data_IF_567287991510
#
_entry.id   IF_567287991510
#
_cell.length_a   1.000
_cell.length_b   1.000
_cell.length_c   1.000
_cell.angle_alpha   90.00
_cell.angle_beta   90.00
_cell.angle_gamma   90.00
#
_symmetry.space_group_name_H-M   'P 1'
#
loop_
_entity.id
_entity.type
_entity.pdbx_description
1 polymer ?
#
# COMPACT_ATOMS: atom_id res chain seq x y z
N UNK A 1 -26.12 -6.24 18.66
CA UNK A 1 -25.52 -6.13 17.27
C UNK A 1 -26.46 -5.93 16.03
N UNK A 2 -26.49 -4.81 15.50
CA UNK A 2 -27.13 -5.09 13.82
C UNK A 2 -26.66 -5.62 12.80
N UNK A 3 -27.26 -7.04 12.45
CA UNK A 3 -26.64 -7.61 11.49
C UNK A 3 -25.89 -6.42 9.74
N UNK A 4 -24.83 -6.99 9.92
CA UNK A 4 -24.21 -5.86 8.44
C UNK A 4 -24.83 -6.19 7.30
N UNK A 5 -25.97 -5.87 6.58
CA UNK A 5 -25.93 -5.73 5.19
C UNK A 5 -25.22 -5.54 4.10
N UNK A 6 -24.50 -4.26 4.61
CA UNK A 6 -23.64 -3.82 3.33
C UNK A 6 -21.89 -3.58 4.07
N UNK A 7 -21.51 -4.73 3.74
CA UNK A 7 -20.01 -4.54 4.71
C UNK A 7 -18.96 -3.63 4.10
N UNK A 8 -17.59 -2.83 4.53
CA UNK A 8 -17.18 -2.21 4.35
C UNK A 8 -16.63 -2.42 2.96
N UNK A 9 -15.72 -3.92 2.96
CA UNK A 9 -15.24 -4.71 1.82
C UNK A 9 -15.38 -5.52 1.47
N UNK A 10 -15.56 -5.97 0.54
CA UNK A 10 -15.68 -7.50 -0.32
C UNK A 10 -14.68 -7.97 -0.67
N UNK A 11 -13.52 -8.79 -0.26
CA UNK A 11 -12.21 -9.51 -0.52
C UNK A 11 -12.76 -10.30 -2.40
N UNK A 12 -12.25 -9.77 -3.28
CA UNK A 12 -11.87 -10.50 -4.69
C UNK A 12 -10.57 -11.23 -4.69
N UNK A 13 -10.67 -12.38 -4.78
CA UNK A 13 -9.74 -13.84 -5.11
C UNK A 13 -10.76 -14.21 -6.19
N UNK A 14 -9.52 -15.25 -7.14
CA UNK A 14 -9.83 -15.80 -8.84
C UNK A 14 -10.78 -17.03 -7.76
N UNK A 15 -11.67 -17.28 -8.53
CA UNK A 15 -12.19 -18.84 -8.42
C UNK A 15 -11.74 -19.94 -8.62
N UNK A 16 -12.13 -21.15 -8.53
CA UNK A 16 -11.25 -22.20 -8.48
C UNK A 16 -10.98 -22.49 -9.51
N UNK A 17 -11.69 -22.42 -10.56
CA UNK A 17 -11.63 -22.82 -12.03
C UNK A 17 -10.05 -21.81 -12.13
N UNK A 18 -10.39 -20.96 -12.51
CA UNK A 18 -8.93 -19.94 -12.40
C UNK A 18 -7.77 -20.56 -11.77
N UNK A 19 -7.95 -21.11 -10.91
CA UNK A 19 -6.36 -21.45 -9.88
C UNK A 19 -6.20 -23.14 -10.46
N UNK A 20 -7.30 -23.90 -10.86
CA UNK A 20 -6.91 -24.97 -11.40
C UNK A 20 -5.69 -25.52 -12.03
N UNK A 21 -5.11 -24.57 -13.18
CA UNK A 21 -4.28 -24.80 -14.45
C UNK A 21 -2.68 -24.14 -13.01
N UNK A 22 -2.68 -23.57 -12.34
CA UNK A 22 -1.58 -23.28 -11.47
C UNK A 22 -1.47 -24.08 -10.26
N UNK A 23 -2.54 -25.06 -9.53
CA UNK A 23 -2.24 -25.77 -8.04
C UNK A 23 -1.94 -26.92 -9.19
N UNK A 24 -2.47 -27.21 -10.25
CA UNK A 24 -2.25 -28.52 -11.26
C UNK A 24 -0.37 -28.67 -11.57
N UNK A 25 0.19 -27.08 -12.16
CA UNK A 25 1.66 -27.42 -11.74
C UNK A 25 2.20 -27.06 -10.54
N UNK A 26 1.62 -27.05 -9.02
CA UNK A 26 2.63 -27.43 -8.16
C UNK A 26 2.42 -28.82 -7.59
N UNK A 27 1.25 -29.78 -7.44
CA UNK A 27 1.30 -31.14 -7.88
C UNK A 27 2.39 -31.90 -8.53
N UNK A 28 2.04 -31.44 -9.96
CA UNK A 28 3.21 -32.07 -10.62
C UNK A 28 4.44 -31.67 -10.34
N UNK A 29 4.86 -30.67 -9.79
CA UNK A 29 6.30 -30.32 -9.49
C UNK A 29 6.84 -30.29 -7.81
N UNK A 30 5.64 -31.08 -7.19
CA UNK A 30 6.32 -30.67 -6.21
C UNK A 30 6.87 -29.57 -4.87
N UNK A 31 6.95 -28.43 -5.83
CA UNK A 31 7.72 -27.59 -5.39
C UNK A 31 6.75 -26.34 -4.73
N UNK A 32 6.75 -26.23 -3.47
CA UNK A 32 5.85 -25.21 -2.60
C UNK A 32 5.93 -23.67 -2.15
N UNK A 33 7.45 -23.84 -1.89
CA UNK A 33 8.07 -22.68 -1.48
C UNK A 33 9.35 -22.64 -2.20
N UNK A 34 10.38 -21.29 -1.78
CA UNK A 34 11.91 -21.17 -2.03
C UNK A 34 11.93 -21.01 -3.17
N UNK A 35 11.32 -19.93 -3.73
CA UNK A 35 11.76 -19.17 -5.14
C UNK A 35 11.10 -20.37 -6.28
N UNK A 36 10.11 -21.28 -6.44
CA UNK A 36 9.65 -21.87 -7.08
C UNK A 36 9.21 -21.46 -8.57
N UNK A 37 8.65 -22.33 -9.44
CA UNK A 37 8.78 -22.04 -11.06
C UNK A 37 7.36 -20.92 -10.80
N UNK A 38 6.31 -20.84 -9.96
CA UNK A 38 5.12 -19.97 -9.90
C UNK A 38 6.13 -18.29 -9.83
N UNK A 39 6.63 -18.56 -8.52
CA UNK A 39 6.82 -17.38 -7.96
C UNK A 39 7.88 -16.66 -9.18
N UNK A 40 8.92 -17.21 -10.07
CA UNK A 40 9.89 -16.81 -10.91
C UNK A 40 8.57 -16.37 -12.11
N UNK A 41 7.46 -17.36 -12.23
CA UNK A 41 6.49 -16.48 -13.63
C UNK A 41 6.09 -15.42 -12.91
N UNK A 42 5.00 -14.75 -11.66
CA UNK A 42 4.28 -14.22 -11.29
C UNK A 42 5.22 -12.77 -11.20
N UNK A 43 6.92 -12.75 -10.68
CA UNK A 43 7.69 -11.98 -11.02
C UNK A 43 8.12 -11.52 -12.19
N UNK A 44 7.95 -11.99 -13.50
CA UNK A 44 8.33 -12.10 -14.43
C UNK A 44 7.34 -11.20 -15.47
N UNK A 45 5.92 -11.76 -15.13
CA UNK A 45 5.01 -11.07 -15.43
C UNK A 45 4.27 -9.40 -14.97
N UNK A 46 4.32 -9.55 -13.31
CA UNK A 46 4.36 -8.75 -12.73
C UNK A 46 5.84 -7.58 -13.88
N UNK A 47 7.14 -7.59 -13.88
CA UNK A 47 8.21 -7.00 -14.45
C UNK A 47 7.68 -6.63 -15.70
N UNK A 48 6.66 -7.18 -16.57
CA UNK A 48 6.62 -6.96 -17.91
C UNK A 48 5.51 -6.05 -17.65
N UNK A 49 4.57 -5.86 -16.48
CA UNK A 49 3.56 -4.90 -16.18
C UNK A 49 4.05 -3.69 -16.60
N UNK A 50 4.91 -3.33 -15.62
CA UNK A 50 5.82 -2.19 -15.36
C UNK A 50 6.65 -1.63 -16.44
N UNK A 51 6.87 -2.58 -17.18
CA UNK A 51 8.04 -2.46 -18.97
C UNK A 51 7.23 -1.51 -19.62
N UNK A 52 5.68 -1.99 -19.65
CA UNK A 52 5.11 -1.61 -20.09
C UNK A 52 4.72 0.09 -20.12
N UNK A 53 5.00 0.46 -18.89
CA UNK A 53 4.78 1.87 -18.88
C UNK A 53 6.83 3.03 -18.49
N UNK A 54 7.75 1.86 -18.75
CA UNK A 54 8.84 2.65 -18.50
C UNK A 54 9.93 1.75 -19.54
N UNK A 55 10.97 2.17 -20.04
CA UNK A 55 11.97 1.31 -20.23
C UNK A 55 13.15 1.36 -19.65
N UNK A 56 13.05 1.51 -18.07
CA UNK A 56 14.11 1.19 -17.15
C UNK A 56 14.43 -0.23 -17.11
N UNK A 57 15.68 -0.37 -16.70
CA UNK A 57 16.00 -1.80 -16.43
C UNK A 57 15.20 -2.34 -14.89
N UNK A 58 14.25 -2.49 -14.69
CA UNK A 58 13.58 -2.84 -13.40
C UNK A 58 13.93 -4.16 -12.80
N UNK A 59 13.53 -4.69 -11.51
CA UNK A 59 13.86 -5.90 -10.62
C UNK A 59 12.35 -6.06 -10.09
N UNK A 60 11.80 -7.01 -10.09
CA UNK A 60 10.51 -7.86 -9.13
C UNK A 60 11.17 -8.32 -8.10
N UNK A 61 10.64 -8.42 -6.99
CA UNK A 61 11.06 -9.45 -5.75
C UNK A 61 9.91 -9.63 -5.20
N UNK A 62 9.04 -10.69 -5.28
CA UNK A 62 8.18 -10.83 -4.06
C UNK A 62 8.59 -11.50 -2.95
N UNK A 63 7.38 -11.20 -2.33
CA UNK A 63 7.51 -11.36 -0.64
C UNK A 63 6.32 -12.08 -0.22
N UNK A 64 6.41 -12.17 1.40
CA UNK A 64 4.87 -13.29 2.26
C UNK A 64 4.20 -12.05 2.60
N UNK A 65 4.65 -10.59 2.48
CA UNK A 65 3.48 -9.65 2.70
C UNK A 65 4.24 -8.35 2.51
N UNK A 66 3.52 -7.22 2.36
CA UNK A 66 3.85 -5.32 2.23
C UNK A 66 4.68 -4.84 3.17
N UNK A 67 3.87 -5.18 3.79
CA UNK A 67 4.75 -4.75 5.68
C UNK A 67 6.08 -5.57 5.53
N UNK A 68 6.70 -6.71 5.43
CA UNK A 68 7.99 -7.46 5.12
C UNK A 68 8.53 -6.96 4.43
N UNK A 69 7.95 -6.72 2.73
CA UNK A 69 8.46 -5.73 2.08
C UNK A 69 9.35 -4.58 2.39
N UNK A 70 8.33 -3.74 2.99
CA UNK A 70 8.77 -2.54 3.55
C UNK A 70 9.90 -2.34 4.24
N UNK A 71 9.90 -3.67 5.13
CA UNK A 71 10.92 -3.80 6.51
C UNK A 71 12.41 -4.18 5.68
N UNK A 72 12.15 -4.73 4.75
CA UNK A 72 13.28 -5.42 3.75
C UNK A 72 13.95 -3.86 2.71
N UNK A 73 13.05 -3.41 2.49
CA UNK A 73 13.55 -2.21 1.54
C UNK A 73 14.19 -1.09 2.33
N UNK A 74 13.35 -1.28 3.59
CA UNK A 74 14.29 -0.34 4.52
C UNK A 74 15.67 -0.53 5.19
N UNK A 75 15.60 -1.75 5.19
CA UNK A 75 16.74 -2.38 5.78
C UNK A 75 17.82 -2.69 4.95
N UNK A 76 17.63 -2.49 3.39
CA UNK A 76 18.29 -2.66 2.02
C UNK A 76 19.08 -1.23 2.23
N UNK A 77 18.26 -0.31 2.80
CA UNK A 77 19.17 1.57 2.44
C UNK A 77 20.66 1.28 3.15
N UNK A 78 20.62 0.47 4.27
CA UNK A 78 21.82 -0.12 5.20
C UNK A 78 22.26 1.51 5.66
N UNK A 79 21.35 2.64 6.55
CA UNK A 79 21.60 3.10 7.45
C UNK A 79 21.61 2.91 8.66
N UNK A 80 22.51 3.69 9.25
CA UNK A 80 22.68 4.21 10.86
C UNK A 80 21.84 3.32 11.58
N UNK A 81 22.06 2.44 12.48
CA UNK A 81 20.63 2.03 13.83
C UNK A 81 20.25 3.37 14.26
N UNK A 82 18.81 3.45 14.49
CA UNK A 82 18.16 4.37 14.82
C UNK A 82 17.99 5.62 14.24
N UNK A 83 18.60 6.02 12.50
CA UNK A 83 18.07 6.71 11.81
C UNK A 83 16.76 7.28 11.85
N UNK A 84 16.95 8.58 11.68
CA UNK A 84 14.88 8.95 11.52
C UNK A 84 14.64 8.88 10.26
N UNK A 85 13.46 8.26 10.13
CA UNK A 85 12.94 7.92 8.88
C UNK A 85 11.41 8.76 8.72
N UNK A 86 11.52 9.66 7.55
CA UNK A 86 9.71 10.23 8.02
C UNK A 86 8.81 9.17 7.27
N UNK A 87 7.74 9.90 7.71
CA UNK A 87 6.70 9.05 7.64
C UNK A 87 5.15 9.73 7.52
N UNK A 88 4.16 10.24 7.35
CA UNK A 88 3.09 10.64 7.06
C UNK A 88 2.35 10.26 8.50
N UNK A 89 1.34 11.39 8.64
CA UNK A 89 0.84 10.70 9.82
C UNK A 89 -0.48 10.16 9.53
N UNK A 90 -1.65 10.60 8.62
CA UNK A 90 -2.04 9.78 7.61
C UNK A 90 -1.72 8.16 6.93
N UNK A 91 -1.40 7.00 7.32
CA UNK A 91 -1.07 5.88 6.61
C UNK A 91 -1.63 4.82 7.65
N UNK A 92 -1.58 3.63 7.04
CA UNK A 92 -2.03 2.09 8.08
C UNK A 92 -0.70 1.95 9.03
N UNK A 93 -0.83 1.17 10.09
CA UNK A 93 0.54 1.15 10.83
C UNK A 93 1.40 0.48 10.58
N UNK A 94 1.19 -0.37 9.34
CA UNK A 94 2.14 -1.35 8.65
C UNK A 94 3.54 -0.47 8.25
N UNK A 95 3.03 0.79 7.70
CA UNK A 95 4.25 2.17 6.79
C UNK A 95 5.26 2.12 8.95
N UNK A 96 4.47 2.13 9.80
CA UNK A 96 5.41 2.82 11.18
C UNK A 96 6.04 1.34 12.25
N UNK A 97 5.32 0.02 11.58
CA UNK A 97 5.98 -1.12 12.02
C UNK A 97 7.39 -1.46 11.08
N UNK A 98 6.96 -1.18 9.72
CA UNK A 98 8.40 -1.67 9.45
C UNK A 98 9.43 -0.66 9.59
N UNK A 99 9.61 0.55 9.85
CA UNK A 99 10.25 1.67 10.25
C UNK A 99 11.29 1.49 11.35
N UNK A 100 10.23 0.75 12.17
CA UNK A 100 10.95 0.57 13.44
C UNK A 100 11.74 -1.01 13.44
N UNK A 101 10.72 -2.09 12.96
CA UNK A 101 11.73 -3.08 12.45
C UNK A 101 12.68 -3.16 11.52
N UNK A 102 13.26 -2.39 11.03
CA UNK A 102 14.16 -2.32 9.77
C UNK A 102 15.27 -1.26 10.90
N UNK A 103 14.75 -1.33 12.33
CA UNK A 103 15.96 -0.70 13.29
C UNK A 103 15.88 0.79 13.58
N UNK A 104 14.84 1.43 12.54
CA UNK A 104 15.23 3.26 12.26
C UNK A 104 14.05 3.52 13.67
N UNK A 105 14.24 4.72 13.68
CA UNK A 105 13.26 5.65 14.14
C UNK A 105 12.68 6.29 13.56
N UNK A 106 10.94 6.51 13.78
CA UNK A 106 9.91 6.67 12.88
C UNK A 106 9.84 8.24 13.51
N UNK A 107 9.77 9.17 12.05
CA UNK A 107 9.57 10.65 11.95
C UNK A 107 8.19 10.70 11.54
N UNK A 108 7.07 11.14 12.33
CA UNK A 108 5.81 11.06 12.24
C UNK A 108 5.42 12.63 11.20
N UNK A 109 5.46 12.73 10.30
CA UNK A 109 5.34 14.37 9.64
C UNK A 109 3.67 14.34 8.64
N UNK A 110 3.25 15.69 8.79
CA UNK A 110 2.29 16.32 8.22
C UNK A 110 1.80 15.73 6.55
N UNK A 111 0.67 16.02 5.92
CA UNK A 111 0.53 15.68 4.86
C UNK A 111 -0.14 17.04 4.30
N UNK A 112 0.33 17.24 2.88
CA UNK A 112 -0.87 18.07 2.14
C UNK A 112 -2.24 17.94 2.25
N UNK A 113 -2.98 19.21 2.46
CA UNK A 113 -4.49 19.38 2.80
C UNK A 113 -5.44 18.72 1.37
N UNK A 114 -5.01 18.81 0.52
CA UNK A 114 -5.77 18.49 -0.72
C UNK A 114 -5.54 17.33 -1.34
N UNK A 115 -4.04 16.92 -1.52
CA UNK A 115 -3.67 15.20 -2.25
C UNK A 115 -3.43 14.36 -1.04
N UNK A 116 -3.92 14.42 0.24
CA UNK A 116 -3.73 13.93 1.56
C UNK A 116 -2.30 13.26 1.69
N UNK A 117 -1.48 13.43 1.01
CA UNK A 117 0.13 12.81 0.59
C UNK A 117 0.91 13.76 1.88
N UNK A 118 2.07 12.78 2.05
CA UNK A 118 3.47 13.41 2.33
C UNK A 118 4.33 13.80 1.34
N UNK A 119 4.60 14.89 0.86
CA UNK A 119 4.71 15.61 -0.47
C UNK A 119 6.40 15.89 -0.34
N UNK A 120 7.36 16.01 -1.74
CA UNK A 120 8.65 16.03 -1.53
C UNK A 120 8.88 17.68 -0.68
N UNK A 121 8.36 18.17 -0.89
CA UNK A 121 8.20 20.31 0.04
C UNK A 121 7.88 19.87 1.50
N UNK A 122 7.03 19.02 1.91
CA UNK A 122 6.90 18.90 3.40
C UNK A 122 7.65 18.01 3.55
N UNK A 123 8.43 17.13 2.84
CA UNK A 123 9.36 16.10 3.45
C UNK A 123 10.82 16.92 3.59
N UNK A 124 10.74 17.84 2.64
CA UNK A 124 12.10 18.39 2.44
C UNK A 124 12.36 19.63 3.86
N UNK A 125 11.01 19.96 4.47
CA UNK A 125 10.95 20.72 5.60
C UNK A 125 11.53 20.33 6.79
N UNK A 126 10.32 18.88 7.07
CA UNK A 126 10.80 17.86 8.02
C UNK A 126 12.14 17.53 8.31
N UNK A 127 12.56 17.20 7.08
CA UNK A 127 14.02 16.47 6.78
C UNK A 127 14.99 17.51 7.74
N UNK A 128 14.84 18.66 7.39
CA UNK A 128 16.03 19.39 8.42
C UNK A 128 15.63 19.89 9.26
N UNK A 129 14.54 19.88 9.92
CA UNK A 129 14.33 19.75 11.26
C UNK A 129 15.06 18.83 12.19
N UNK A 130 14.29 17.61 11.25
CA UNK A 130 14.87 16.16 12.09
C UNK A 130 15.97 15.52 11.77
N UNK A 131 16.92 16.08 10.93
CA UNK A 131 17.79 15.23 10.20
C UNK A 131 17.68 13.88 10.04
N UNK A 132 16.38 14.14 8.74
CA UNK A 132 16.22 12.59 8.72
C UNK A 132 17.50 11.86 7.50
N UNK A 133 17.32 10.92 7.64
CA UNK A 133 18.20 9.89 6.70
C UNK A 133 17.25 9.22 5.58
N UNK A 134 15.94 8.78 5.20
CA UNK A 134 15.01 8.32 4.74
C UNK A 134 13.57 9.00 4.71
N UNK A 135 12.64 8.64 3.58
CA UNK A 135 11.19 8.88 3.49
C UNK A 135 10.63 7.52 3.77
N UNK A 136 9.56 7.29 4.23
CA UNK A 136 8.77 6.31 3.83
C UNK A 136 7.58 7.27 3.17
N UNK A 137 7.49 7.02 1.77
CA UNK A 137 6.33 8.37 1.06
C UNK A 137 5.38 6.99 1.05
N UNK A 138 3.94 7.47 1.03
CA UNK A 138 3.19 6.38 1.12
C UNK A 138 1.95 6.72 -0.02
N UNK A 139 1.71 5.99 -0.82
CA UNK A 139 0.30 5.77 -1.74
C UNK A 139 -0.81 5.66 -1.32
N UNK A 140 -1.40 6.72 -0.25
CA UNK A 140 -2.33 6.65 0.56
C UNK A 140 -3.76 6.77 -0.39
N UNK A 141 -4.59 5.78 0.39
CA UNK A 141 -5.96 5.56 -0.86
C UNK A 141 -5.64 5.15 -1.97
N UNK A 142 -4.68 4.59 -2.42
CA UNK A 142 -4.23 3.63 -3.73
C UNK A 142 -3.69 5.75 -5.11
N UNK A 143 -3.64 6.92 -4.54
CA UNK A 143 -3.06 7.82 -4.99
C UNK A 143 -1.51 8.02 -5.06
N UNK A 144 -0.88 7.86 -6.12
CA UNK A 144 0.27 7.69 -6.52
C UNK A 144 1.12 8.38 -6.35
N UNK A 145 2.12 8.41 -5.74
CA UNK A 145 3.30 9.74 -5.56
C UNK A 145 4.16 9.60 -6.96
N UNK A 146 4.41 10.82 -7.30
CA UNK A 146 5.34 11.08 -8.14
C UNK A 146 6.84 10.66 -7.68
N UNK A 147 7.58 9.40 -8.70
CA UNK A 147 8.84 9.49 -8.49
C UNK A 147 9.98 10.09 -9.08
N UNK A 148 9.59 11.04 -10.25
CA UNK A 148 10.33 11.94 -10.62
C UNK A 148 10.50 12.69 -9.30
N UNK A 149 9.75 13.54 -8.92
CA UNK A 149 9.72 14.40 -7.91
C UNK A 149 9.88 13.95 -6.56
N UNK A 150 10.59 12.23 -6.21
CA UNK A 150 10.91 11.71 -5.30
C UNK A 150 12.41 11.81 -6.04
N UNK A 151 12.78 11.44 -6.57
CA UNK A 151 13.96 11.01 -7.27
C UNK A 151 14.69 12.62 -7.19
N UNK A 152 14.02 13.90 -7.22
CA UNK A 152 14.69 15.21 -7.46
C UNK A 152 15.00 15.30 -5.81
N UNK A 153 13.80 15.31 -4.96
CA UNK A 153 14.08 15.24 -3.49
C UNK A 153 15.54 14.49 -3.03
N UNK A 154 15.39 13.81 -3.25
CA UNK A 154 16.72 12.77 -3.00
C UNK A 154 17.94 12.98 -3.47
N UNK A 155 18.18 13.54 -4.61
CA UNK A 155 19.21 14.44 -5.32
C UNK A 155 19.53 15.52 -4.32
N UNK A 156 18.77 16.56 -4.03
CA UNK A 156 18.37 17.93 -3.47
C UNK A 156 19.42 17.65 -1.90
N UNK A 157 18.45 16.84 -1.68
CA UNK A 157 18.59 16.17 0.02
C UNK A 157 19.81 15.53 0.17
N UNK A 158 20.04 14.39 -0.19
CA UNK A 158 20.83 13.21 -0.04
C UNK A 158 20.10 12.34 0.91
N UNK A 159 18.54 12.41 1.09
CA UNK A 159 18.03 11.39 2.14
C UNK A 159 17.00 10.74 0.99
N UNK A 160 17.43 9.02 1.74
CA UNK A 160 17.20 8.27 0.43
C UNK A 160 14.99 7.93 0.54
N UNK A 161 14.78 7.36 -0.29
CA UNK A 161 13.57 7.41 -0.40
C UNK A 161 12.78 5.80 -0.67
N UNK A 162 11.36 5.35 0.11
CA UNK A 162 10.96 4.34 -0.18
C UNK A 162 9.66 4.62 -0.62
N UNK A 163 8.78 4.36 -1.74
CA UNK A 163 7.23 4.57 -1.51
C UNK A 163 6.52 3.38 -0.74
N UNK A 164 5.88 3.56 -0.10
CA UNK A 164 4.47 2.41 -0.10
C UNK A 164 3.50 2.62 -0.83
N UNK A 165 3.48 2.01 -1.86
CA UNK A 165 2.11 1.58 -2.53
C UNK A 165 1.34 0.70 -2.49
N UNK A 166 1.33 -0.23 -1.41
CA UNK A 166 0.49 -0.87 -1.16
C UNK A 166 -0.90 -1.19 -1.31
N UNK A 167 -1.68 -0.13 -1.33
CA UNK A 167 -3.03 0.24 -1.96
C UNK A 167 -2.93 0.19 -3.46
N UNK A 168 -2.04 0.69 -4.42
CA UNK A 168 -1.58 1.88 -5.59
C UNK A 168 -1.25 0.89 -6.52
N UNK A 169 -1.42 -0.70 -7.27
CA UNK A 169 -1.34 -1.31 -7.89
C UNK A 169 -2.11 -0.52 -9.29
N UNK A 170 -1.26 -0.65 -10.36
CA UNK A 170 -2.05 -0.14 -11.49
C UNK A 170 -2.34 1.24 -11.25
N UNK A 171 -2.20 1.84 -10.72
CA UNK A 171 -1.87 3.67 -10.41
C UNK A 171 -0.06 4.03 -10.26
N UNK A 172 0.14 3.33 -9.35
CA UNK A 172 1.69 3.56 -8.79
C UNK A 172 3.03 3.02 -10.18
N UNK A 173 3.57 3.69 -10.88
CA UNK A 173 4.82 3.18 -11.86
C UNK A 173 6.07 3.97 -11.20
N UNK A 174 7.00 3.50 -11.81
CA UNK A 174 8.26 3.67 -11.82
C UNK A 174 8.84 4.50 -13.02
N UNK A 175 9.06 6.11 -12.49
CA UNK A 175 9.63 6.82 -13.77
C UNK A 175 11.16 7.04 -13.31
N UNK A 176 11.58 6.47 -12.42
CA UNK A 176 13.17 6.32 -11.76
C UNK A 176 13.69 5.13 -11.85
N UNK A 177 14.72 4.36 -12.04
CA UNK A 177 15.23 3.48 -11.24
C UNK A 177 15.82 3.69 -9.63
N UNK A 178 15.90 5.04 -9.03
CA UNK A 178 16.61 5.20 -7.75
C UNK A 178 15.50 5.25 -6.82
N UNK A 179 14.22 5.11 -7.05
CA UNK A 179 12.86 5.45 -5.81
C UNK A 179 12.83 3.50 -5.78
N UNK A 180 12.61 2.51 -5.26
CA UNK A 180 12.15 1.73 -4.73
C UNK A 180 10.45 1.56 -4.28
N UNK A 181 9.21 0.50 -4.82
CA UNK A 181 7.96 0.42 -4.36
C UNK A 181 7.60 -0.20 -4.04
N UNK A 182 6.62 -0.66 -2.81
CA UNK A 182 6.77 -1.77 -2.42
C UNK A 182 4.81 -2.04 -2.56
N UNK A 183 4.49 -2.94 -3.16
CA UNK A 183 3.12 -3.18 -3.11
C UNK A 183 2.33 -4.37 -2.86
N UNK A 184 1.17 -4.48 -2.39
CA UNK A 184 0.36 -5.36 -1.24
C UNK A 184 -0.25 -6.39 -2.40
N UNK A 185 -0.03 -7.54 -2.25
CA UNK A 185 -1.11 -8.75 -2.69
C UNK A 185 -1.88 -9.30 -1.82
N UNK A 186 -2.31 -9.01 -0.17
CA UNK A 186 -3.57 -8.91 0.30
C UNK A 186 -4.41 -9.19 -0.31
N UNK A 187 -5.22 -10.20 0.17
CA UNK A 187 -6.87 -10.24 -0.13
C UNK A 187 -8.05 -9.19 -0.44
N UNK A 188 -7.66 -8.03 0.24
CA UNK A 188 -8.28 -7.03 -0.06
C UNK A 188 -8.12 -5.87 -0.97
N UNK A 189 -6.21 -6.51 -1.67
CA UNK A 189 -6.29 -5.21 -2.20
C UNK A 189 -6.35 -5.34 -3.63
N UNK A 190 -6.11 -4.28 -4.85
CA UNK A 190 -6.71 -4.70 -6.20
C UNK A 190 -5.66 -5.40 -7.09
N UNK A 191 -4.79 -5.96 -6.70
CA UNK A 191 -3.85 -7.28 -6.90
C UNK A 191 -4.05 -8.73 -5.91
N UNK A 192 -4.69 -9.06 -5.89
CA UNK A 192 -4.97 -9.89 -4.53
C UNK A 192 -4.30 -11.17 -4.71
N UNK A 193 -3.33 -11.76 -4.09
CA UNK A 193 -2.69 -13.46 -3.68
C UNK A 193 -3.30 -14.31 -2.59
N UNK A 194 -4.15 -13.78 -1.63
CA UNK A 194 -4.75 -14.27 -0.35
C UNK A 194 -3.40 -13.25 0.89
N UNK A 195 -2.49 -13.39 0.73
CA UNK A 195 -1.52 -13.04 1.16
C UNK A 195 -0.08 -12.98 0.46
N UNK A 196 0.41 -11.93 0.73
CA UNK A 196 1.68 -11.34 -0.12
C UNK A 196 1.59 -10.03 -0.58
N UNK A 197 3.32 -9.84 -0.88
CA UNK A 197 3.39 -8.41 -1.72
C UNK A 197 4.48 -8.77 -3.03
N UNK A 198 5.38 -7.65 -3.52
CA UNK A 198 6.52 -7.46 -4.15
C UNK A 198 7.19 -5.79 -3.58
N UNK A 199 8.29 -6.12 -4.55
CA UNK A 199 9.14 -4.70 -4.27
C UNK A 199 9.93 -4.60 -5.56
N UNK A 200 9.16 -3.14 -6.26
CA UNK A 200 9.71 -3.32 -7.32
C UNK A 200 10.91 -1.44 -7.13
N UNK A 201 12.43 -2.56 -8.26
CA UNK A 201 13.61 -1.28 -8.05
C UNK A 201 14.43 -1.30 -8.92
N UNK A 202 14.72 0.12 -9.85
CA UNK A 202 16.09 -0.23 -10.82
C UNK A 202 17.34 -0.28 -10.45
N UNK A 203 17.64 -0.20 -9.15
CA UNK A 203 18.81 -1.13 -8.53
C UNK A 203 19.07 -2.54 -8.05
N UNK A 204 19.62 -3.19 -8.98
CA UNK A 204 19.80 -4.72 -9.06
C UNK A 204 20.52 -5.02 -7.50
N UNK A 205 21.21 -4.53 -6.77
CA UNK A 205 21.66 -4.59 -5.37
C UNK A 205 20.70 -4.80 -4.33
N UNK A 206 20.07 -3.69 -4.20
CA UNK A 206 18.49 -4.23 -3.42
C UNK A 206 18.05 -5.00 -3.54
N UNK A 207 17.74 -5.25 -5.13
CA UNK A 207 16.70 -6.62 -5.50
C UNK A 207 17.32 -7.55 -4.81
N UNK A 208 18.80 -7.93 -5.11
CA UNK A 208 19.34 -8.98 -4.32
C UNK A 208 19.21 -9.18 -3.11
N UNK A 209 19.79 -7.81 -2.16
CA UNK A 209 19.39 -8.03 -1.07
C UNK A 209 18.66 -8.56 -0.20
N UNK A 210 17.71 -7.45 -0.82
CA UNK A 210 15.96 -7.89 -0.56
C UNK A 210 15.23 -9.53 -0.67
N UNK A 211 15.89 -9.65 -1.53
CA UNK A 211 15.57 -11.56 -2.10
C UNK A 211 16.52 -12.56 -0.77
N UNK A 212 18.01 -11.86 -0.70
CA UNK A 212 18.51 -12.70 -0.13
C UNK A 212 18.52 -12.85 1.54
N UNK A 213 17.75 -11.35 1.91
CA UNK A 213 17.40 -11.19 3.51
C UNK A 213 15.96 -11.43 3.49
N UNK A 214 14.81 -12.02 2.74
CA UNK A 214 13.85 -12.71 2.93
C UNK A 214 14.01 -14.19 2.71
N UNK A 215 15.18 -14.84 2.67
CA UNK A 215 15.51 -16.04 2.79
C UNK A 215 16.45 -16.00 3.76
N UNK A 216 16.24 -15.80 4.70
CA UNK A 216 16.88 -15.45 6.52
C UNK A 216 18.49 -14.85 5.84
N UNK A 217 18.68 -14.39 5.26
CA UNK A 217 19.99 -13.65 4.91
C UNK A 217 21.18 -14.56 4.81
N UNK A 218 20.74 -16.00 3.99
CA UNK A 218 21.38 -16.79 3.36
C UNK A 218 21.91 -16.50 2.39
N UNK A 219 23.59 -17.00 1.85
CA UNK A 219 24.50 -16.72 0.79
C UNK A 219 23.19 -17.84 -0.07
N UNK A 220 23.07 -17.61 -1.57
CA UNK A 220 22.35 -18.63 -2.20
C UNK A 220 23.85 -18.33 -3.81
N UNK A 221 24.64 -17.21 -3.73
CA UNK A 221 25.40 -17.25 -4.62
C UNK A 221 26.54 -17.94 -4.29
N UNK A 222 27.32 -18.43 -5.51
CA UNK A 222 28.92 -18.56 -5.05
C UNK A 222 29.79 -17.11 -5.54
N UNK A 223 29.78 -16.97 -4.41
CA UNK A 223 30.92 -16.02 -4.17
C UNK A 223 32.09 -16.33 -3.40
N UNK A 224 33.31 -15.52 -4.05
CA UNK A 224 34.69 -16.41 -3.92
C UNK A 224 35.02 -16.55 -2.14
N UNK A 225 34.57 -15.46 -1.39
CA UNK A 225 35.04 -15.46 -0.30
C UNK A 225 33.85 -15.85 0.96
N UNK A 226 32.50 -16.22 0.65
CA UNK A 226 31.22 -16.85 1.27
C UNK A 226 30.88 -17.74 0.99
N UNK A 227 31.05 -19.35 1.24
CA UNK A 227 30.22 -20.60 1.06
C UNK A 227 28.67 -20.04 0.84
N UNK A 228 28.11 -21.10 -0.19
CA UNK A 228 26.59 -21.28 -0.34
C UNK A 228 26.16 -21.66 0.97
N UNK A 229 25.04 -21.01 1.39
CA UNK A 229 24.58 -21.84 2.77
C UNK A 229 24.54 -21.22 4.36
N UNK A 230 25.88 -19.85 3.80
CA UNK A 230 26.15 -18.63 5.37
C UNK A 230 25.34 -18.03 5.43
N UNK A 231 25.45 -17.42 6.37
CA UNK A 231 24.76 -15.80 6.85
C UNK A 231 25.69 -14.67 5.47
N UNK A 232 24.84 -13.79 5.20
CA UNK A 232 25.82 -13.11 5.01
C UNK A 232 25.16 -11.65 5.73
N UNK A 233 23.49 -11.78 6.33
CA UNK A 233 22.97 -10.75 6.72
C UNK A 233 22.29 -11.49 8.15
N UNK A 234 21.46 -10.85 8.83
CA UNK A 234 20.43 -11.11 9.60
C UNK A 234 19.31 -10.81 8.38
N UNK A 235 18.20 -11.82 8.63
CA UNK A 235 17.32 -11.60 7.55
C UNK A 235 16.21 -12.32 8.31
N UNK A 236 14.61 -12.79 7.51
CA UNK A 236 13.78 -13.42 7.77
C UNK A 236 13.04 -14.23 7.05
N UNK A 237 12.15 -15.25 7.41
CA UNK A 237 10.98 -16.09 6.66
C UNK A 237 10.36 -15.10 5.68
N UNK A 238 10.32 -14.36 5.06
CA UNK A 238 9.84 -13.33 3.99
C UNK A 238 9.26 -13.68 2.32
N UNK A 239 9.63 -15.44 1.91
CA UNK A 239 9.15 -15.80 0.30
C UNK A 239 7.86 -15.88 0.44
N UNK A 240 7.27 -15.46 -0.68
CA UNK A 240 5.98 -15.89 -1.10
C UNK A 240 5.80 -17.75 -1.20
N UNK A 241 4.93 -18.01 -0.82
CA UNK A 241 4.87 -19.24 -1.60
C UNK A 241 4.12 -19.70 -2.59
N UNK A 242 4.19 -20.97 -3.51
CA UNK A 242 4.06 -21.00 -4.36
C UNK A 242 2.28 -21.36 -4.53
N UNK A 243 1.48 -21.69 -3.53
CA UNK A 243 0.21 -21.36 -3.58
C UNK A 243 -0.23 -19.48 -3.70
N UNK A 244 0.61 -19.00 -3.03
CA UNK A 244 0.15 -17.63 -3.22
C UNK A 244 0.83 -16.91 -4.54
N UNK A 245 1.92 -17.65 -4.86
CA UNK A 245 1.98 -17.09 -6.44
C UNK A 245 0.89 -17.78 -7.59
N UNK A 246 0.39 -18.53 -7.14
CA UNK A 246 -0.89 -19.01 -8.18
C UNK A 246 -2.10 -18.08 -8.19
N UNK A 247 -2.31 -17.88 -6.67
CA UNK A 247 -3.85 -16.78 -6.83
C UNK A 247 -3.15 -15.81 -7.00
N UNK A 248 -1.78 -14.63 -7.16
CA UNK A 248 -1.15 -13.75 -7.67
C UNK A 248 -1.25 -14.13 -9.38
N UNK A 249 -0.68 -15.24 -9.86
CA UNK A 249 -1.09 -15.39 -11.28
C UNK A 249 -2.22 -15.75 -11.93
N UNK A 250 -3.14 -16.16 -11.09
CA UNK A 250 -4.90 -16.22 -11.60
C UNK A 250 -5.70 -14.42 -11.46
N UNK A 251 -4.89 -14.01 -10.53
CA UNK A 251 -5.47 -13.04 -10.16
C UNK A 251 -4.61 -11.67 -11.19
N UNK A 252 -3.65 -11.82 -11.98
CA UNK A 252 -2.84 -11.71 -12.38
C UNK A 252 -3.84 -11.00 -14.25
N UNK A 253 -4.31 -12.55 -14.08
CA UNK A 253 -5.26 -13.35 -15.65
C UNK A 253 -6.55 -12.24 -16.00
N UNK A 254 -6.78 -11.77 -14.76
CA UNK A 254 -8.27 -11.42 -14.42
C UNK A 254 -8.37 -9.79 -14.32
N UNK A 255 -6.95 -9.45 -13.89
CA UNK A 255 -6.65 -8.21 -13.57
C UNK A 255 -7.05 -7.19 -14.16
N UNK A 256 -7.30 -6.67 -15.58
CA UNK A 256 -7.89 -5.68 -16.79
C UNK A 256 -9.14 -5.40 -16.03
N UNK A 257 -10.10 -6.88 -16.49
CA UNK A 257 -10.95 -6.54 -16.39
C UNK A 257 -11.59 -6.35 -14.45
N UNK A 258 -11.01 -6.49 -13.94
CA UNK A 258 -11.21 -6.48 -12.35
C UNK A 258 -11.24 -4.89 -12.07
N UNK A 259 -9.91 -4.25 -12.56
CA UNK A 259 -9.48 -3.21 -12.81
C UNK A 259 -10.68 -1.77 -13.12
N UNK A 260 -11.23 -2.66 -14.13
CA UNK A 260 -12.13 -1.73 -15.41
C UNK A 260 -13.57 -1.71 -14.58
N UNK A 261 -13.96 -2.74 -14.18
CA UNK A 261 -15.17 -2.83 -12.55
C UNK A 261 -15.12 -2.11 -11.94
N UNK A 262 -14.00 -2.07 -11.25
CA UNK A 262 -13.51 -0.80 -10.14
C UNK A 262 -14.01 0.35 -10.67
N UNK A 263 -12.82 0.70 -11.46
CA UNK A 263 -13.15 2.37 -12.03
C UNK A 263 -14.72 2.53 -12.21
N UNK A 264 -15.59 1.46 -13.16
CA UNK A 264 -17.04 2.25 -13.43
C UNK A 264 -17.84 2.13 -12.19
N UNK A 265 -17.52 0.90 -11.14
CA UNK A 265 -18.28 1.38 -9.94
C UNK A 265 -17.95 2.64 -8.79
N UNK A 266 -16.70 3.27 -8.88
CA UNK A 266 -15.73 4.03 -8.67
C UNK A 266 -16.64 5.03 -8.84
N UNK A 267 -16.94 5.47 -10.42
CA UNK A 267 -17.07 6.90 -10.92
C UNK A 267 -18.42 6.51 -10.75
N UNK A 268 -18.88 5.73 -10.74
CA UNK A 268 -20.96 6.13 -10.57
C UNK A 268 -21.21 6.34 -9.60
N UNK A 269 -20.67 5.97 -8.28
CA UNK A 269 -20.52 6.11 -6.89
C UNK A 269 -20.18 7.52 -6.52
N UNK A 270 -18.75 8.01 -6.95
CA UNK A 270 -18.18 9.60 -7.19
C UNK A 270 -19.54 10.24 -7.45
N UNK A 271 -20.23 10.30 -8.67
CA UNK A 271 -21.31 10.43 -8.95
C UNK A 271 -22.79 11.27 -8.29
N UNK A 272 -23.37 9.95 -7.90
CA UNK A 272 -24.45 9.74 -6.98
C UNK A 272 -23.59 10.47 -5.87
N UNK A 273 -23.19 10.87 -5.24
CA UNK A 273 -22.54 11.51 -3.94
C UNK A 273 -22.52 12.40 -4.61
N UNK A 274 -21.67 13.08 -5.60
CA UNK A 274 -21.36 14.39 -5.66
C UNK A 274 -22.65 15.19 -6.07
N UNK A 275 -23.93 14.61 -6.99
CA UNK A 275 -25.14 14.98 -7.25
C UNK A 275 -26.00 15.05 -6.13
N UNK A 276 -26.12 14.32 -4.76
CA UNK A 276 -26.65 14.46 -3.62
C UNK A 276 -26.68 15.43 -2.84
N UNK A 277 -24.88 15.50 -2.02
CA UNK A 277 -24.05 16.46 -1.34
C UNK A 277 -23.59 17.35 -1.96
N UNK A 278 -23.36 17.71 -3.02
CA UNK A 278 -22.77 18.76 -3.67
C UNK A 278 -21.43 18.80 -3.38
N UNK A 279 -21.30 20.01 -3.14
CA UNK A 279 -19.69 20.69 -2.41
C UNK A 279 -20.09 20.64 -1.12
N UNK A 280 -20.88 19.97 -0.23
CA UNK A 280 -20.58 19.86 1.46
C UNK A 280 -19.61 18.15 1.66
N UNK A 281 -18.81 17.86 0.47
CA UNK A 281 -18.13 16.29 0.50
C UNK A 281 -16.91 17.24 -0.11
N UNK A 282 -15.95 16.69 0.48
CA UNK A 282 -14.49 16.69 -0.03
C UNK A 282 -13.42 15.69 -0.03
N UNK A 283 -12.84 15.59 -1.54
CA UNK A 283 -12.23 14.52 -2.12
C UNK A 283 -11.00 14.67 -1.80
N UNK A 284 -10.30 13.41 -1.99
CA UNK A 284 -8.51 13.46 -2.21
C UNK A 284 -8.71 13.70 -3.69
N UNK A 285 -7.71 14.97 -4.09
CA UNK A 285 -7.08 15.41 -5.32
C UNK A 285 -6.03 14.85 -5.67
N UNK A 286 -6.22 14.34 -7.20
CA UNK A 286 -5.03 13.65 -7.71
C UNK A 286 -5.99 13.29 -8.71
N UNK A 287 -5.15 11.71 -9.26
CA UNK A 287 -5.30 11.24 -10.29
C UNK A 287 -6.31 10.20 -9.85
N UNK A 288 -7.39 9.83 -9.98
CA UNK A 288 -8.46 8.74 -9.62
C UNK A 288 -7.73 7.11 -9.63
N UNK A 289 -7.10 6.36 -9.05
CA UNK A 289 -6.93 4.99 -8.68
C UNK A 289 -7.48 4.46 -10.29
N UNK A 290 -6.71 3.66 -10.68
CA UNK A 290 -6.44 2.55 -11.67
C UNK A 290 -7.39 1.53 -11.72
N UNK A 291 -7.72 1.36 -9.99
CA UNK A 291 -8.19 -0.16 -9.78
C UNK A 291 -8.47 0.12 -7.84
N UNK A 292 -9.16 1.28 -7.63
CA UNK A 292 -9.71 1.85 -6.02
C UNK A 292 -10.19 0.65 -5.29
N UNK A 293 -9.48 0.46 -4.20
CA UNK A 293 -9.85 -0.46 -3.48
C UNK A 293 -10.80 -0.17 -2.15
N UNK A 294 -10.46 0.79 -1.75
CA UNK A 294 -10.98 2.05 -0.78
C UNK A 294 -12.09 3.07 -1.19
N UNK A 295 -13.46 3.52 -0.58
CA UNK A 295 -13.75 4.98 -1.13
C UNK A 295 -13.78 5.65 0.09
N UNK A 296 -12.99 7.00 0.02
CA UNK A 296 -12.81 7.46 1.50
C UNK A 296 -13.39 9.25 1.12
N UNK A 297 -13.85 9.85 1.83
CA UNK A 297 -14.40 11.32 1.92
C UNK A 297 -14.21 12.22 3.36
N UNK A 298 -14.43 13.32 3.10
CA UNK A 298 -14.86 14.18 4.23
C UNK A 298 -15.43 14.60 3.96
N UNK A 299 -16.19 14.69 5.24
CA UNK A 299 -17.85 15.10 5.46
C UNK A 299 -18.11 16.54 6.31
N UNK A 300 -17.07 17.58 6.30
CA UNK A 300 -17.31 18.85 6.29
C UNK A 300 -16.88 19.35 8.13
N UNK A 301 -17.33 18.06 9.23
CA UNK A 301 -16.96 18.21 10.49
C UNK A 301 -17.01 16.65 10.61
N UNK A 302 -16.24 16.55 12.42
CA UNK A 302 -16.61 15.19 13.04
C UNK A 302 -17.84 14.96 13.66
N UNK A 303 -18.57 16.22 14.13
CA UNK A 303 -19.87 15.47 14.40
C UNK A 303 -20.98 15.25 13.11
N UNK A 304 -20.70 15.88 12.12
CA UNK A 304 -21.42 14.82 10.80
C UNK A 304 -20.63 13.46 10.38
N UNK A 305 -19.88 13.55 10.37
CA UNK A 305 -18.87 11.62 10.38
C UNK A 305 -19.56 10.81 11.78
N UNK A 306 -19.92 11.43 12.62
CA UNK A 306 -20.25 11.02 13.82
C UNK A 306 -21.85 10.43 13.83
N UNK A 307 -22.38 11.81 13.32
CA UNK A 307 -23.66 11.16 12.89
C UNK A 307 -24.07 10.43 11.56
N UNK A 308 -23.35 10.32 10.74
CA UNK A 308 -22.88 9.23 9.60
C UNK A 308 -22.70 8.13 9.99
N UNK A 309 -21.75 7.70 11.06
CA UNK A 309 -21.81 6.68 11.34
C UNK A 309 -23.34 5.84 12.54
N UNK A 310 -23.74 6.27 13.31
CA UNK A 310 -24.69 5.74 13.89
C UNK A 310 -25.79 5.64 12.94
N UNK A 311 -26.16 6.63 11.74
CA UNK A 311 -26.78 5.96 10.77
C UNK A 311 -26.84 5.05 10.04
N UNK A 312 -25.60 4.65 9.65
CA UNK A 312 -24.72 4.04 8.49
C UNK A 312 -25.22 2.32 9.70
N UNK A 313 -24.78 2.70 10.87
CA UNK A 313 -24.89 1.61 11.66
C UNK A 313 -26.03 0.93 12.07
N UNK A 314 -27.41 2.02 12.02
CA UNK A 314 -28.61 1.44 12.16
C UNK A 314 -29.05 0.68 10.87
N UNK A 315 -28.96 0.88 10.42
CA UNK A 315 -29.14 0.39 8.49
C UNK A 315 -28.30 -0.34 8.08
N UNK A 316 -27.42 -1.02 8.95
CA UNK A 316 -26.29 -2.12 9.01
C UNK A 316 -25.74 -2.16 7.52
N UNK A 317 -25.01 -0.61 7.42
CA UNK A 317 -24.07 -0.38 6.53
C UNK A 317 -22.92 -0.36 7.53
N UNK A 318 -21.38 -0.84 6.96
CA UNK A 318 -20.60 -0.88 7.34
C UNK A 318 -19.69 0.20 7.28
N UNK A 319 -19.08 1.10 8.28
CA UNK A 319 -18.26 2.50 8.17
C UNK A 319 -16.67 2.20 8.59
N UNK A 320 -15.73 3.05 8.05
CA UNK A 320 -14.44 2.67 8.45
C UNK A 320 -13.37 4.41 8.75
N UNK A 321 -13.04 4.77 9.98
CA UNK A 321 -12.24 5.70 10.10
C UNK A 321 -11.07 5.72 9.62
N UNK A 322 -10.62 6.16 8.23
CA UNK A 322 -9.09 5.74 7.51
C UNK A 322 -8.38 7.14 8.12
N UNK A 323 -7.02 6.52 8.44
CA UNK A 323 -6.90 5.77 9.50
C UNK A 323 -6.60 6.59 10.67
N UNK A 324 -7.22 5.84 11.66
CA UNK A 324 -7.55 6.30 13.18
C UNK A 324 -7.46 5.29 14.15
N UNK A 325 -6.84 5.63 14.89
CA UNK A 325 -6.05 6.54 15.27
C UNK A 325 -4.52 6.58 14.29
N UNK A 326 -4.32 8.47 14.53
CA UNK A 326 -3.41 8.79 13.15
C UNK A 326 -1.83 8.05 14.09
N UNK A 327 -1.22 8.33 12.81
CA UNK A 327 0.42 7.27 13.93
C UNK A 327 1.04 7.59 15.22
N UNK A 328 1.07 8.66 15.10
CA UNK A 328 1.58 9.87 16.39
C UNK A 328 0.97 8.91 17.19
N UNK A 329 -0.01 8.56 17.55
CA UNK A 329 -1.04 8.11 18.72
C UNK A 329 -0.54 6.96 18.87
N UNK A 330 -0.65 5.91 18.22
CA UNK A 330 -0.15 4.54 18.28
C UNK A 330 1.16 4.90 19.13
N UNK A 331 2.38 5.67 19.17
CA UNK A 331 3.59 5.56 19.95
C UNK A 331 3.64 5.38 21.48
N UNK A 332 2.51 5.62 22.06
CA UNK A 332 2.71 5.89 23.83
C UNK A 332 2.72 3.89 24.25
N UNK A 333 3.05 3.31 23.18
CA UNK A 333 2.94 1.95 23.98
C UNK A 333 4.55 1.07 22.54
N UNK A 334 5.00 1.83 21.79
CA UNK A 334 5.91 0.94 20.58
C UNK A 334 7.25 1.29 20.57
N UNK A 335 7.43 2.29 21.20
CA UNK A 335 8.70 2.62 22.13
C UNK A 335 9.39 3.92 21.24
N UNK A 336 10.43 4.49 20.78
CA UNK A 336 10.83 6.01 20.65
C UNK A 336 10.18 6.34 19.07
N UNK A 337 9.51 7.36 19.48
CA UNK A 337 9.01 7.91 17.97
C UNK A 337 9.16 9.59 18.04
N UNK A 338 9.50 10.20 17.12
CA UNK A 338 9.30 11.81 17.06
C UNK A 338 8.11 11.99 16.28
N UNK A 339 7.48 12.70 16.86
CA UNK A 339 6.17 13.37 16.38
C UNK A 339 6.57 15.44 15.99
N UNK A 340 6.73 15.55 14.62
CA UNK A 340 6.38 16.77 14.07
C UNK A 340 4.72 17.18 14.44
N UNK A 341 4.53 18.37 14.19
CA UNK A 341 3.28 19.16 14.47
C UNK A 341 2.72 18.59 13.09
N UNK A 342 1.32 18.10 13.27
CA UNK A 342 0.67 17.71 12.06
C UNK A 342 -0.79 18.06 11.79
N UNK A 343 -0.91 19.60 11.64
CA UNK A 343 -2.21 20.00 12.13
C UNK A 343 -3.64 19.26 10.98
N UNK A 344 -2.56 19.56 9.79
CA UNK A 344 -3.32 19.32 8.40
C UNK A 344 -4.21 17.75 8.61
N UNK A 345 -2.76 16.72 9.08
CA UNK A 345 -3.45 15.21 9.14
C UNK A 345 -4.64 15.04 10.15
N UNK A 346 -4.34 16.05 11.31
CA UNK A 346 -5.33 15.91 12.47
C UNK A 346 -6.87 16.13 11.56
N UNK A 347 -6.58 17.14 11.07
CA UNK A 347 -7.90 18.10 10.49
C UNK A 347 -8.48 17.39 9.26
N UNK A 348 -8.00 16.84 8.97
CA UNK A 348 -8.33 15.40 7.62
C UNK A 348 -8.73 14.32 8.34
N UNK A 349 -8.21 13.79 9.35
CA UNK A 349 -9.04 12.92 10.49
C UNK A 349 -10.10 12.76 10.88
N UNK A 350 -9.82 13.85 11.05
CA UNK A 350 -11.15 14.67 12.11
C UNK A 350 -12.79 14.50 11.55
N UNK A 351 -13.04 14.55 9.74
CA UNK A 351 -14.01 14.09 9.15
C UNK A 351 -13.75 13.23 8.14
N UNK A 352 -12.82 12.67 8.05
CA UNK A 352 -12.48 11.89 7.14
C UNK A 352 -12.87 10.38 7.24
N UNK A 353 -13.97 9.87 6.01
CA UNK A 353 -14.77 8.64 6.69
C UNK A 353 -14.85 7.81 5.70
N UNK A 354 -14.49 6.37 5.06
CA UNK A 354 -14.50 4.95 4.54
C UNK A 354 -15.71 4.48 4.38
N UNK A 355 -16.40 4.72 3.16
CA UNK A 355 -17.79 4.27 2.82
C UNK A 355 -17.39 2.52 2.06
N UNK A 356 -18.57 1.64 2.20
CA UNK A 356 -18.63 0.77 1.35
C UNK A 356 -18.06 0.68 0.20
N UNK A 357 -17.16 -0.24 -0.19
CA UNK A 357 -16.67 0.08 -1.58
C UNK A 357 -16.43 -1.58 -1.95
N UNK A 358 -16.87 -2.28 -3.15
CA UNK A 358 -16.62 -3.22 -3.75
C UNK A 358 -17.26 -3.64 -5.11
N UNK A 359 -16.65 -4.33 -6.34
CA UNK A 359 -17.72 -4.33 -7.67
C UNK A 359 -18.57 -4.83 -7.43
N UNK A 360 -18.75 -5.45 -6.37
CA UNK A 360 -20.08 -6.23 -6.07
C UNK A 360 -21.59 -4.89 -6.33
N UNK A 361 -21.18 -3.61 -5.56
CA UNK A 361 -21.81 -2.45 -4.98
C UNK A 361 -23.06 -1.90 -6.23
N UNK A 362 -24.01 -2.12 -6.16
CA UNK A 362 -25.92 -1.82 -6.42
C UNK A 362 -25.79 -0.44 -6.43
N UNK A 363 -26.36 -0.02 -7.74
CA UNK A 363 -26.67 1.03 -7.97
C UNK A 363 -27.73 1.85 -6.51
N UNK A 364 -28.88 1.00 -5.83
CA UNK A 364 -29.77 0.97 -5.00
C UNK A 364 -28.52 1.22 -3.55
N UNK A 365 -27.95 0.15 -3.59
CA UNK A 365 -27.00 0.22 -2.26
C UNK A 365 -26.12 2.06 -2.31
N UNK A 366 -25.85 2.44 -3.65
CA UNK A 366 -25.22 3.78 -3.18
C UNK A 366 -26.11 4.94 -3.12
N UNK A 367 -27.19 4.57 -4.00
CA UNK A 367 -28.29 5.78 -3.84
C UNK A 367 -28.66 5.99 -1.83
N UNK A 368 -28.89 4.82 -1.12
CA UNK A 368 -29.13 4.47 0.17
C UNK A 368 -27.88 5.20 1.62
N UNK A 369 -26.49 4.82 0.61
CA UNK A 369 -25.63 5.51 1.09
C UNK A 369 -25.30 7.13 0.97
N UNK A 370 -26.19 7.21 -0.14
CA UNK A 370 -26.11 8.80 -0.48
C UNK A 370 -27.29 9.77 0.26
N UNK A 371 -28.01 9.07 0.45
CA UNK A 371 -29.32 9.64 1.37
C UNK A 371 -29.16 9.80 3.04
N UNK A 372 -28.22 8.59 2.84
CA UNK A 372 -28.03 8.54 4.50
C UNK A 372 -26.79 9.98 4.72
N UNK A 373 -25.82 10.61 4.07
CA UNK A 373 -24.76 11.22 4.14
C UNK A 373 -25.66 12.63 4.22
N UNK A 374 -26.36 12.34 3.00
CA UNK A 374 -27.09 13.75 2.95
C UNK A 374 -28.09 14.50 4.59
N UNK A 375 -28.61 13.38 4.89
CA UNK A 375 -29.16 13.74 5.93
C UNK A 375 -28.33 13.41 7.43
N UNK A 376 -26.86 13.30 7.15
CA UNK A 376 -26.05 13.41 8.21
C UNK A 376 -25.02 14.78 8.19
N UNK A 377 -24.79 15.34 7.14
CA UNK A 377 -24.20 16.20 7.29
C UNK A 377 -25.17 17.63 6.89
#
# INVERSE_FOLDING_TARGET
MSEIKIPLLIPQLPDREALWAYLGQIDEKKHYSNFGPLVKTLESRLLTQFQVHTQLPLHVTTVSSATLGLELALSALNLPQGSPVLVPALTFVASLTAIIRAGYTPVVADIHADSWLLTPEIATAAAKQCGAKAVLAVATFGQAQDTLQWQDFQHKTGVRVVIDAAGAYGSQWLHTPDIPVVFSMHATKSLAAGEGGFVVSGDPEMARLIAQMSNFGINLELQADIPVGYLLSAGTNAKLSEYHAAVGLASLDQWPQMAKKRQVIHAQYHEFLSRKCGDTLTWQTGITPAAPTTFSVRVGSGASRDRLERLCLKEGIATRRWYQPLLHLHAKKVGHLIHLPTPIAEKVAADLIGLPFSIFMTTAQMEIIADIIHEAI
#
